data_IF_871745423079
#
_entry.id   IF_871745423079
#
_cell.length_a   1.000
_cell.length_b   1.000
_cell.length_c   1.000
_cell.angle_alpha   90.00
_cell.angle_beta   90.00
_cell.angle_gamma   90.00
#
_symmetry.space_group_name_H-M   'P 1'
#
loop_
_entity.id
_entity.type
_entity.pdbx_description
1 polymer ?
#
# COMPACT_ATOMS: atom_id res chain seq x y z
N UNK A 1 5.31 -23.07 -14.99
CA UNK A 1 4.97 -21.29 -15.26
C UNK A 1 4.74 -21.06 -13.81
N UNK A 2 5.94 -20.58 -12.96
CA UNK A 2 5.84 -19.92 -11.94
C UNK A 2 6.19 -18.65 -11.41
N UNK A 3 5.50 -17.72 -11.85
CA UNK A 3 5.99 -16.46 -11.37
C UNK A 3 5.19 -16.61 -10.01
N UNK A 4 6.49 -16.59 -8.86
CA UNK A 4 5.87 -15.92 -7.88
C UNK A 4 6.09 -14.59 -7.92
N UNK A 5 4.93 -13.73 -8.38
CA UNK A 5 4.95 -12.70 -8.44
C UNK A 5 5.91 -11.62 -6.85
N UNK A 6 6.36 -11.69 -7.21
CA UNK A 6 7.35 -10.87 -5.57
C UNK A 6 6.38 -9.76 -5.24
N UNK A 7 5.96 -9.29 -4.20
CA UNK A 7 5.33 -8.52 -4.01
C UNK A 7 6.14 -7.76 -3.22
N UNK A 8 5.96 -6.44 -3.57
CA UNK A 8 7.14 -5.17 -2.86
C UNK A 8 6.06 -4.35 -1.95
N UNK A 9 6.56 -3.40 -1.42
CA UNK A 9 6.14 -2.78 -0.29
C UNK A 9 5.84 -1.48 -0.83
N UNK A 10 5.07 -0.52 -1.02
CA UNK A 10 4.51 0.38 -1.43
C UNK A 10 4.68 2.04 -0.72
N UNK A 11 4.05 1.00 0.11
CA UNK A 11 3.71 2.23 1.68
C UNK A 11 4.02 1.11 2.97
N UNK A 12 4.28 2.06 3.84
CA UNK A 12 4.51 1.92 5.38
C UNK A 12 3.90 2.87 6.17
N UNK A 13 3.04 2.22 7.31
CA UNK A 13 2.31 2.91 8.26
C UNK A 13 3.31 2.84 9.85
N UNK A 14 3.42 3.40 10.80
CA UNK A 14 3.53 3.05 12.06
C UNK A 14 2.73 3.14 13.02
N UNK A 15 1.78 2.58 13.92
CA UNK A 15 1.19 2.92 14.64
C UNK A 15 -0.52 2.87 14.17
N UNK A 16 -0.91 4.36 13.03
CA UNK A 16 -1.75 4.52 12.39
C UNK A 16 -2.54 3.79 11.46
N UNK A 17 -3.38 3.09 11.39
CA UNK A 17 -3.64 2.29 9.69
C UNK A 17 -4.47 2.92 8.99
N UNK A 18 -5.37 4.48 9.22
CA UNK A 18 -6.41 5.35 8.42
C UNK A 18 -5.55 4.89 7.18
N UNK A 19 -4.58 5.70 7.15
CA UNK A 19 -4.01 5.69 5.98
C UNK A 19 -3.92 4.77 5.06
N UNK A 20 -3.39 3.65 5.79
CA UNK A 20 -3.00 2.87 4.90
C UNK A 20 -4.71 1.82 4.35
N UNK A 21 -5.67 2.10 5.08
CA UNK A 21 -6.96 1.81 4.57
C UNK A 21 -7.12 2.19 3.57
N UNK A 22 -6.88 3.69 3.23
CA UNK A 22 -7.57 4.71 2.35
C UNK A 22 -6.94 3.79 1.34
N UNK A 23 -5.26 3.64 1.42
CA UNK A 23 -4.53 3.86 0.01
C UNK A 23 -5.05 2.28 -0.31
N UNK A 24 -4.99 1.09 0.50
CA UNK A 24 -5.63 -0.49 -0.22
C UNK A 24 -7.04 -0.10 -0.94
N UNK A 25 -7.82 0.86 -0.22
CA UNK A 25 -9.46 0.79 -0.72
C UNK A 25 -8.81 1.77 -2.25
N UNK A 26 -8.34 2.36 -2.96
CA UNK A 26 -8.07 3.43 -3.57
C UNK A 26 -7.19 2.35 -4.66
N UNK A 27 -6.29 1.25 -3.97
CA UNK A 27 -5.78 0.07 -5.13
C UNK A 27 -7.02 -0.54 -5.54
N UNK A 28 -7.98 -0.92 -4.78
CA UNK A 28 -8.96 -1.81 -5.02
C UNK A 28 -9.76 -1.09 -6.07
N UNK A 29 -10.19 0.27 -6.15
CA UNK A 29 -10.69 0.94 -7.05
C UNK A 29 -9.84 1.03 -8.37
N UNK A 30 -8.75 0.94 -8.07
CA UNK A 30 -8.03 0.78 -9.66
C UNK A 30 -7.80 -0.55 -10.15
N UNK A 31 -8.54 -1.61 -9.27
CA UNK A 31 -7.99 -3.16 -9.86
C UNK A 31 -6.53 -3.55 -9.86
N UNK A 32 -5.90 -3.03 -8.66
CA UNK A 32 -4.53 -3.48 -8.71
C UNK A 32 -4.62 -4.27 -7.07
N UNK A 33 -4.19 -5.43 -7.72
CA UNK A 33 -4.24 -6.20 -6.51
C UNK A 33 -3.39 -6.12 -5.43
N UNK A 34 -3.22 -6.07 -3.78
CA UNK A 34 -2.72 -5.88 -2.90
C UNK A 34 -3.03 -6.72 -1.76
N UNK A 35 -1.83 -6.52 -0.81
CA UNK A 35 -1.91 -7.26 0.39
C UNK A 35 -1.68 -6.10 1.37
N UNK A 36 -2.16 -6.38 2.56
CA UNK A 36 -1.63 -5.81 3.42
C UNK A 36 -1.34 -7.00 4.75
N UNK A 37 0.22 -6.37 4.84
CA UNK A 37 0.90 -6.99 6.11
C UNK A 37 0.41 -6.34 7.48
N UNK A 38 0.35 -6.46 8.36
CA UNK A 38 0.43 -6.38 9.69
C UNK A 38 1.27 -6.97 10.40
N UNK A 39 2.20 -6.30 10.59
CA UNK A 39 3.36 -6.67 11.99
C UNK A 39 3.10 -6.13 13.30
N UNK A 40 3.08 -6.96 14.56
CA UNK A 40 3.51 -6.21 15.70
C UNK A 40 4.56 -6.63 16.24
N UNK A 41 5.36 -6.10 16.59
CA UNK A 41 5.86 -6.35 17.57
C UNK A 41 5.64 -5.12 18.97
N UNK A 42 6.45 -5.96 20.23
CA UNK A 42 6.41 -5.45 21.59
C UNK A 42 5.75 -4.01 21.67
N UNK A 43 6.30 -3.07 21.10
CA UNK A 43 6.12 -1.72 21.52
C UNK A 43 5.79 -0.95 20.08
N UNK A 44 5.33 -1.93 18.72
CA UNK A 44 5.11 -0.75 17.77
C UNK A 44 4.41 -2.20 16.80
N UNK A 45 3.47 -1.30 16.12
CA UNK A 45 2.50 -1.86 15.26
C UNK A 45 2.73 -1.34 13.73
N UNK A 46 3.14 -1.96 12.84
CA UNK A 46 3.84 -1.84 11.63
C UNK A 46 2.81 -2.18 10.19
N UNK A 47 2.05 -1.40 9.61
CA UNK A 47 1.21 -1.80 8.55
C UNK A 47 1.76 -1.89 7.05
N UNK A 48 1.75 -2.53 6.11
CA UNK A 48 2.92 -2.55 5.08
C UNK A 48 1.64 -2.76 4.31
N UNK A 49 1.66 -2.15 3.34
CA UNK A 49 1.04 -2.19 2.04
C UNK A 49 1.45 -2.46 0.87
N UNK A 50 1.43 -4.09 0.16
CA UNK A 50 2.03 -4.27 -0.78
C UNK A 50 1.67 -4.65 -1.90
N UNK A 51 2.24 -4.92 -3.17
CA UNK A 51 1.47 -5.32 -4.84
C UNK A 51 2.49 -6.15 -5.38
N UNK A 52 2.00 -6.69 -6.00
CA UNK A 52 3.03 -7.22 -7.01
C UNK A 52 3.91 -6.61 -8.00
N UNK A 53 4.95 -6.49 -7.88
CA UNK A 53 6.23 -5.87 -8.41
C UNK A 53 5.89 -5.25 -9.81
N UNK A 54 4.62 -6.07 -11.04
CA UNK A 54 4.01 -5.65 -12.12
C UNK A 54 3.74 -3.89 -11.80
N UNK A 55 2.77 -4.37 -10.89
CA UNK A 55 1.78 -3.03 -10.94
C UNK A 55 2.47 -2.33 -9.98
N UNK A 56 3.36 -1.96 -9.13
CA UNK A 56 3.92 -1.41 -8.24
C UNK A 56 4.18 -0.02 -9.02
N UNK A 57 4.56 0.32 -10.21
CA UNK A 57 4.33 1.69 -10.89
C UNK A 57 3.01 2.01 -10.55
N UNK A 58 2.06 1.64 -11.30
CA UNK A 58 0.93 1.97 -11.61
C UNK A 58 0.22 2.76 -9.73
N UNK A 59 1.00 1.28 -9.08
CA UNK A 59 0.76 1.43 -7.73
C UNK A 59 0.81 2.86 -6.88
N UNK A 60 1.89 3.15 -7.17
CA UNK A 60 2.90 4.33 -7.32
C UNK A 60 2.24 5.82 -7.39
N UNK A 61 2.17 5.98 -8.45
CA UNK A 61 0.81 6.54 -9.25
C UNK A 61 -0.37 7.25 -8.76
N UNK A 62 -0.90 6.41 -8.29
CA UNK A 62 -2.09 6.08 -7.02
C UNK A 62 -1.22 7.00 -5.74
N UNK A 63 -0.52 6.43 -5.24
CA UNK A 63 -0.10 7.01 -4.24
C UNK A 63 0.08 8.37 -4.52
N UNK A 64 0.87 8.33 -5.42
CA UNK A 64 0.86 10.01 -5.39
C UNK A 64 -0.17 11.22 -5.90
N UNK A 65 -0.72 10.55 -6.33
CA UNK A 65 -2.22 11.28 -7.09
C UNK A 65 -3.13 11.56 -5.31
N UNK A 66 -2.48 10.76 -4.47
CA UNK A 66 -3.80 10.36 -3.28
C UNK A 66 -2.65 11.56 -2.46
N UNK A 67 -1.27 11.58 -2.53
CA UNK A 67 -0.66 12.65 -1.27
C UNK A 67 -1.01 13.98 -2.03
N UNK A 68 -0.98 14.26 -3.25
CA UNK A 68 -1.41 15.48 -3.42
C UNK A 68 -2.81 15.99 -3.12
N UNK A 69 -3.64 14.93 -3.03
CA UNK A 69 -5.43 15.63 -3.09
C UNK A 69 -4.62 15.77 -1.08
N UNK A 70 -4.64 15.08 -0.74
CA UNK A 70 -4.05 15.79 1.03
C UNK A 70 -3.13 16.81 1.51
N UNK A 71 -2.28 17.24 0.47
CA UNK A 71 -1.49 18.57 0.67
C UNK A 71 -2.76 19.82 0.01
N UNK A 72 -3.66 19.26 -0.46
CA UNK A 72 -4.64 20.62 -1.19
C UNK A 72 -5.16 20.68 0.04
N UNK A 73 -5.39 20.21 1.08
CA UNK A 73 -6.55 20.26 2.04
C UNK A 73 -5.68 21.05 3.30
#
# INVERSE_FOLDING_TARGET
>A
MLFHDRMVVIHQSYGTPRVIYSLRGRLDRNQIYNQLRVNRKKNMTTYQLLVPRKDSQRALDVLHSYKQELEQV
#
